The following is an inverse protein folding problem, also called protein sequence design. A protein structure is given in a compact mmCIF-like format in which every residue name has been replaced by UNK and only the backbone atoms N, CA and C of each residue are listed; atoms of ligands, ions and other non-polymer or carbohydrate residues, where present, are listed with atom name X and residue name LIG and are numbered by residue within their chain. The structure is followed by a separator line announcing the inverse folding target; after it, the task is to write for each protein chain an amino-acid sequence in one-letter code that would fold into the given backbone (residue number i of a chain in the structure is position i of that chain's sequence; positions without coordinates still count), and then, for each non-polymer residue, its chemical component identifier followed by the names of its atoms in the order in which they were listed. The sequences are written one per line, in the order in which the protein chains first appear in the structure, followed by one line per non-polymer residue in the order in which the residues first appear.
data_IF_211327305677
#
_entry.id   IF_211327305677
#
_cell.length_a   1.000
_cell.length_b   1.000
_cell.length_c   1.000
_cell.angle_alpha   90.00
_cell.angle_beta   90.00
_cell.angle_gamma   90.00
#
_symmetry.space_group_name_H-M   'P 1'
#
loop_
_entity.id
_entity.type
_entity.pdbx_description
1 polymer ?
#
# COMPACT_ATOMS: atom_id res chain seq x y z
N UNK A 1 28.60 -10.75 -1.91
CA UNK A 1 27.33 -9.81 -1.62
C UNK A 1 27.54 -8.36 -1.92
N UNK A 2 27.46 -7.98 -3.22
CA UNK A 2 27.47 -6.44 -2.95
C UNK A 2 26.73 -5.52 -2.32
N UNK A 3 27.16 -5.30 -1.44
CA UNK A 3 26.31 -3.91 -0.31
C UNK A 3 25.89 -2.69 -1.35
N UNK A 4 24.60 -2.54 -1.22
CA UNK A 4 24.47 -1.41 -2.09
C UNK A 4 24.78 -0.49 -1.55
N UNK A 5 25.57 0.78 -2.18
CA UNK A 5 26.06 1.68 -1.89
C UNK A 5 24.60 2.55 -1.72
N UNK A 6 25.18 3.53 -0.69
CA UNK A 6 23.99 4.55 -0.20
C UNK A 6 24.15 5.54 -0.97
N UNK A 7 23.74 5.92 -2.09
CA UNK A 7 24.09 6.74 -3.16
C UNK A 7 22.82 7.68 -3.85
N UNK A 8 21.71 7.48 -3.07
CA UNK A 8 20.33 8.68 -2.83
C UNK A 8 20.20 8.69 -1.68
N UNK A 9 19.77 10.64 -2.21
CA UNK A 9 20.15 11.27 -1.35
C UNK A 9 18.98 11.89 -0.80
N UNK A 10 18.35 12.15 0.21
CA UNK A 10 16.76 12.95 0.70
C UNK A 10 17.50 14.09 1.39
N UNK A 11 16.81 15.30 0.69
CA UNK A 11 17.07 16.68 1.32
C UNK A 11 16.25 17.17 1.68
N UNK A 12 16.10 17.40 3.45
CA UNK A 12 15.10 18.19 3.94
C UNK A 12 15.26 19.31 4.41
N UNK A 13 14.51 20.60 4.23
CA UNK A 13 14.06 21.56 5.02
C UNK A 13 13.66 21.34 6.11
N UNK A 14 13.95 21.95 7.48
CA UNK A 14 13.26 21.79 8.54
C UNK A 14 13.58 23.50 9.57
N UNK A 15 12.88 23.55 10.55
CA UNK A 15 12.61 24.42 11.19
C UNK A 15 13.98 23.76 12.60
N UNK A 16 14.65 25.30 13.05
CA UNK A 16 15.55 25.04 14.02
C UNK A 16 15.20 24.11 15.18
N UNK A 17 13.51 24.56 15.68
CA UNK A 17 13.13 23.29 16.71
C UNK A 17 12.49 21.97 16.27
N UNK A 18 12.25 22.09 15.20
CA UNK A 18 12.04 20.62 14.54
C UNK A 18 13.21 19.80 14.45
N UNK A 19 14.29 20.22 14.03
CA UNK A 19 15.63 19.75 13.61
C UNK A 19 16.21 19.19 15.87
N UNK A 20 16.07 20.53 16.27
CA UNK A 20 16.50 19.60 17.54
C UNK A 20 15.66 18.81 18.28
N UNK A 21 14.30 18.54 17.98
CA UNK A 21 13.51 17.32 18.37
C UNK A 21 14.04 16.19 18.11
N UNK A 22 13.98 16.22 16.76
CA UNK A 22 14.68 15.13 16.12
C UNK A 22 16.12 14.42 16.59
N UNK A 23 16.85 15.45 17.12
CA UNK A 23 18.37 15.36 17.27
C UNK A 23 18.11 14.72 18.42
N UNK A 24 17.41 15.20 19.67
CA UNK A 24 17.15 14.61 20.94
C UNK A 24 16.38 13.29 20.78
N UNK A 25 15.51 13.21 19.96
CA UNK A 25 14.71 12.02 19.85
C UNK A 25 16.03 10.61 19.41
N UNK A 26 16.99 11.24 18.46
CA UNK A 26 17.90 10.03 17.67
C UNK A 26 18.67 9.70 18.77
N UNK A 27 19.33 10.76 19.97
CA UNK A 27 20.21 10.78 20.59
C UNK A 27 19.77 9.50 22.24
N UNK A 28 18.58 10.03 21.91
CA UNK A 28 17.80 8.78 23.31
C UNK A 28 17.70 7.21 22.53
N UNK A 29 17.64 6.98 21.46
CA UNK A 29 17.62 5.71 20.89
C UNK A 29 19.47 5.21 20.41
N UNK A 30 19.72 6.34 20.76
CA UNK A 30 21.79 6.22 20.44
C UNK A 30 22.27 5.83 18.84
N UNK A 31 21.58 6.71 17.97
CA UNK A 31 21.27 6.75 16.82
C UNK A 31 21.88 7.85 16.03
N UNK A 32 22.07 8.28 14.77
CA UNK A 32 23.16 9.29 14.50
C UNK A 32 21.58 9.57 14.16
N UNK A 33 20.73 11.41 13.40
CA UNK A 33 19.77 11.99 12.99
C UNK A 33 19.52 11.21 12.12
N UNK A 34 20.53 11.01 10.96
CA UNK A 34 20.25 10.26 9.54
C UNK A 34 19.28 8.81 9.51
N UNK A 35 20.05 8.17 10.65
CA UNK A 35 19.57 6.76 10.69
C UNK A 35 18.60 6.71 11.29
N UNK A 36 18.22 7.89 12.56
CA UNK A 36 16.81 8.11 12.98
C UNK A 36 15.76 8.40 12.05
N UNK A 37 15.83 9.41 10.94
CA UNK A 37 14.92 9.88 10.09
C UNK A 37 14.90 8.36 9.18
N UNK A 38 15.34 7.80 8.33
CA UNK A 38 15.34 6.91 7.67
C UNK A 38 14.79 5.83 8.40
N UNK A 39 15.31 5.37 9.87
CA UNK A 39 14.60 4.16 9.95
C UNK A 39 12.98 4.60 10.46
N UNK A 40 12.78 5.54 10.97
CA UNK A 40 11.64 5.93 10.96
C UNK A 40 10.31 5.91 10.43
N UNK A 41 10.74 6.83 8.77
CA UNK A 41 10.59 6.86 7.54
C UNK A 41 10.26 5.26 6.65
N UNK A 42 11.02 4.64 6.97
CA UNK A 42 11.10 3.19 6.10
C UNK A 42 9.85 1.94 7.16
N UNK A 43 9.87 2.63 8.27
CA UNK A 43 8.74 1.88 9.28
C UNK A 43 7.22 2.74 8.97
N UNK A 44 7.24 3.56 8.99
CA UNK A 44 6.27 4.58 8.52
C UNK A 44 5.49 4.27 7.15
N UNK A 45 6.26 4.16 6.17
CA UNK A 45 6.00 3.78 4.66
C UNK A 45 5.71 2.42 4.27
N UNK A 46 6.22 1.83 5.49
CA UNK A 46 5.85 -0.14 5.03
C UNK A 46 4.77 0.01 5.94
N UNK A 47 4.52 0.35 6.95
CA UNK A 47 2.74 0.48 7.44
C UNK A 47 1.86 0.69 6.64
N UNK A 48 2.39 2.25 5.79
CA UNK A 48 1.13 2.33 5.25
C UNK A 48 0.76 1.76 3.64
N UNK A 49 2.07 1.38 3.25
CA UNK A 49 1.94 0.75 1.94
C UNK A 49 1.03 -0.68 1.79
N UNK A 50 1.16 -1.59 3.38
CA UNK A 50 0.72 -2.47 3.90
C UNK A 50 -0.93 -2.81 4.13
N UNK A 51 -1.19 -1.00 4.84
CA UNK A 51 -2.55 -0.87 4.92
C UNK A 51 -3.17 -0.52 3.83
N UNK A 52 -2.57 0.10 3.23
CA UNK A 52 -3.49 0.21 1.40
C UNK A 52 -3.77 -0.93 0.82
N UNK A 53 -2.60 -1.99 0.84
CA UNK A 53 -3.14 -3.21 0.00
C UNK A 53 -3.74 -4.41 1.17
N UNK A 54 -3.96 -4.44 2.36
CA UNK A 54 -4.75 -5.09 2.90
C UNK A 54 -5.91 -4.72 3.57
N UNK A 55 -6.77 -5.42 2.46
CA UNK A 55 -8.38 -5.79 3.67
C UNK A 55 -8.23 -6.05 4.61
N UNK A 56 -8.68 -5.75 5.70
CA UNK A 56 -9.30 -6.48 6.89
C UNK A 56 -10.73 -6.29 7.13
N UNK A 57 -10.97 -8.29 7.15
CA UNK A 57 -12.18 -8.02 7.22
C UNK A 57 -12.53 -8.47 9.19
N UNK A 58 -13.64 -7.93 9.00
CA UNK A 58 -14.57 -7.99 10.71
C UNK A 58 -14.41 -9.67 10.52
N UNK A 59 -14.82 -10.73 11.45
CA UNK A 59 -14.89 -11.82 11.58
C UNK A 59 -16.41 -12.47 10.73
N UNK A 60 -17.68 -11.45 10.98
CA UNK A 60 -18.57 -11.48 10.06
C UNK A 60 -18.68 -11.64 8.36
N UNK A 61 -17.91 -10.65 7.98
CA UNK A 61 -17.14 -10.53 7.11
C UNK A 61 -16.21 -11.77 6.01
N UNK A 62 -15.36 -11.69 7.05
CA UNK A 62 -14.52 -13.14 6.78
C UNK A 62 -15.51 -14.61 6.59
N UNK A 63 -16.27 -14.75 7.36
CA UNK A 63 -16.79 -15.84 7.19
C UNK A 63 -18.14 -15.67 6.11
N UNK A 64 -18.62 -14.52 5.67
CA UNK A 64 -19.26 -14.54 4.84
C UNK A 64 -18.09 -14.53 3.10
N UNK A 65 -17.50 -13.61 3.24
CA UNK A 65 -16.59 -14.07 2.10
C UNK A 65 -16.24 -15.58 1.43
N UNK A 66 -15.22 -16.23 2.52
CA UNK A 66 -15.32 -17.73 2.82
C UNK A 66 -16.13 -18.86 2.40
N UNK A 67 -17.77 -18.12 2.56
CA UNK A 67 -18.71 -18.91 2.05
C UNK A 67 -19.54 -18.65 0.49
N UNK A 68 -19.31 -17.58 0.38
CA UNK A 68 -19.48 -17.06 -0.85
C UNK A 68 -18.11 -17.36 -1.80
N UNK A 69 -16.90 -17.70 -1.87
CA UNK A 69 -15.95 -18.29 -2.34
C UNK A 69 -15.85 -19.87 -2.36
N UNK A 70 -16.45 -20.61 -1.67
CA UNK A 70 -16.70 -21.45 -1.53
C UNK A 70 -17.84 -22.38 -2.24
N UNK A 71 -19.13 -21.19 -2.22
CA UNK A 71 -20.82 -21.62 -2.86
C UNK A 71 -20.72 -20.16 -3.63
N UNK A 72 -20.05 -19.98 -5.04
CA UNK A 72 -20.18 -18.60 -6.17
C UNK A 72 -21.80 -18.61 -5.67
N UNK A 73 -22.47 -17.40 -5.78
CA UNK A 73 -23.65 -16.73 -5.93
C UNK A 73 -23.84 -16.87 -8.01
N UNK A 74 -24.77 -17.62 -8.25
CA UNK A 74 -24.85 -16.81 -9.74
C UNK A 74 -25.40 -15.57 -9.86
N UNK A 75 -24.67 -15.30 -11.06
CA UNK A 75 -24.67 -13.68 -11.63
C UNK A 75 -26.11 -13.68 -11.90
N UNK A 76 -26.84 -11.86 -10.62
CA UNK A 76 -27.94 -11.61 -11.10
C UNK A 76 -28.19 -11.20 -12.63
N UNK A 77 -29.33 -10.78 -12.69
CA UNK A 77 -29.61 -9.84 -14.11
C UNK A 77 -28.70 -8.66 -14.89
N UNK A 78 -28.32 -7.67 -13.58
CA UNK A 78 -27.64 -7.02 -13.70
C UNK A 78 -26.21 -7.05 -14.31
N UNK A 79 -25.37 -8.33 -13.10
CA UNK A 79 -23.97 -8.35 -13.44
C UNK A 79 -24.18 -9.06 -14.82
N UNK A 80 -24.87 -10.08 -15.34
CA UNK A 80 -25.00 -10.18 -16.51
C UNK A 80 -25.13 -9.73 -17.55
N UNK A 81 -25.59 -8.33 -17.36
CA UNK A 81 -25.90 -7.25 -18.12
C UNK A 81 -24.68 -6.69 -18.34
N UNK A 82 -24.27 -5.99 -17.57
CA UNK A 82 -22.53 -5.55 -17.35
C UNK A 82 -21.40 -6.37 -17.42
N UNK A 83 -21.63 -7.77 -17.58
CA UNK A 83 -20.73 -8.37 -18.33
C UNK A 83 -21.01 -8.73 -19.92
N UNK A 84 -22.10 -8.61 -20.59
CA UNK A 84 -22.21 -8.38 -22.24
C UNK A 84 -21.80 -6.92 -22.47
N UNK A 85 -21.70 -5.85 -21.91
CA UNK A 85 -21.49 -4.75 -22.25
C UNK A 85 -20.29 -4.50 -22.49
N UNK A 86 -19.40 -5.27 -21.32
CA UNK A 86 -17.99 -5.20 -21.32
C UNK A 86 -17.47 -6.16 -22.46
N UNK A 87 -18.04 -6.84 -22.73
CA UNK A 87 -17.51 -8.26 -23.62
C UNK A 87 -18.01 -7.15 -25.26
N UNK A 88 -19.20 -6.81 -25.58
CA UNK A 88 -19.48 -5.68 -26.48
C UNK A 88 -18.02 -5.02 -26.41
N UNK A 89 -17.51 -4.37 -25.80
CA UNK A 89 -16.91 -2.69 -25.58
C UNK A 89 -15.49 -3.57 -25.95
N UNK A 90 -15.06 -4.64 -25.39
CA UNK A 90 -13.65 -4.87 -25.87
C UNK A 90 -13.52 -6.04 -27.35
N UNK A 91 -14.63 -6.33 -27.47
CA UNK A 91 -14.23 -7.43 -28.58
C UNK A 91 -14.88 -6.16 -29.96
N UNK A 92 -15.38 -5.27 -29.81
CA UNK A 92 -15.30 -3.84 -30.53
C UNK A 92 -13.98 -3.36 -30.66
N UNK A 93 -13.45 -3.18 -29.59
CA UNK A 93 -11.26 -2.50 -29.66
C UNK A 93 -10.59 -3.78 -30.08
N UNK A 94 -11.02 -4.34 -30.11
CA UNK A 94 -9.73 -6.17 -30.72
C UNK A 94 -10.39 -6.00 -32.35
N UNK A 95 -11.04 -5.32 -33.18
CA UNK A 95 -11.57 -5.32 -34.60
C UNK A 95 -10.97 -4.09 -34.88
N UNK A 96 -10.52 -3.51 -34.36
CA UNK A 96 -9.87 -2.00 -34.57
C UNK A 96 -8.79 -1.91 -35.03
N UNK A 97 -7.78 -3.24 -34.69
CA UNK A 97 -6.32 -3.73 -34.61
C UNK A 97 -5.97 -4.33 -36.08
#
# INVERSE_FOLDING_TARGET
MSLKSKEKRIDLRVTSEQKELLERAAELKGMSLSAYLVSHGLTVAQAELESYHKLVLSDRDRDLFLELMASPPKPNSTLKKAMRKFQEEYETNEMAY
#
